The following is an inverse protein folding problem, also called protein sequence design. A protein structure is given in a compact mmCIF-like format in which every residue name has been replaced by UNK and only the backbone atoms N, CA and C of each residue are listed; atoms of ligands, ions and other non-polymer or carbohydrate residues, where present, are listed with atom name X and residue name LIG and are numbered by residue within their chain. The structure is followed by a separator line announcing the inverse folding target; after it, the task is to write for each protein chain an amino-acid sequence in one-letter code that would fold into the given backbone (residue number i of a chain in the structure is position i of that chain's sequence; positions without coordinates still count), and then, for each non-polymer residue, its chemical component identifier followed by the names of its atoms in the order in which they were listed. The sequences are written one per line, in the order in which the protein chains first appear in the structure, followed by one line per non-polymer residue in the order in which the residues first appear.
data_IF_220743586990
#
_entry.id   IF_220743586990
#
_cell.length_a   1.000
_cell.length_b   1.000
_cell.length_c   1.000
_cell.angle_alpha   90.00
_cell.angle_beta   90.00
_cell.angle_gamma   90.00
#
_symmetry.space_group_name_H-M   'P 1'
#
loop_
_entity.id
_entity.type
_entity.pdbx_description
1 polymer ?
#
# COMPACT_ATOMS: atom_id res chain seq x y z
N UNK A 1 16.51 19.59 37.28
CA UNK A 1 15.50 18.03 36.98
C UNK A 1 15.84 17.25 36.29
N UNK A 2 15.98 15.63 36.73
CA UNK A 2 16.34 15.51 36.00
C UNK A 2 15.25 14.55 35.05
N UNK A 3 15.50 15.45 33.39
CA UNK A 3 14.61 14.82 32.64
C UNK A 3 14.69 13.44 32.37
N UNK A 4 13.45 12.52 33.18
CA UNK A 4 13.57 11.32 32.87
C UNK A 4 13.02 10.45 31.24
N UNK A 5 14.10 10.33 30.98
CA UNK A 5 14.09 9.37 29.33
C UNK A 5 13.11 8.60 29.29
N UNK A 6 11.84 8.86 28.77
CA UNK A 6 10.48 8.09 28.34
C UNK A 6 10.83 8.50 27.25
N UNK A 7 11.18 6.83 26.41
CA UNK A 7 10.70 6.78 24.84
C UNK A 7 9.60 7.33 24.07
N UNK A 8 8.82 8.40 23.84
CA UNK A 8 7.66 8.55 23.30
C UNK A 8 7.85 8.11 22.05
N UNK A 9 7.54 6.72 22.13
CA UNK A 9 6.68 5.93 20.99
C UNK A 9 5.36 6.61 20.32
N UNK A 10 4.90 6.82 18.99
CA UNK A 10 4.26 7.72 18.42
C UNK A 10 4.00 6.92 16.95
N UNK A 11 2.61 6.07 17.05
CA UNK A 11 2.02 5.61 15.87
C UNK A 11 1.29 6.54 15.20
N UNK A 12 1.97 6.84 13.79
CA UNK A 12 0.60 7.57 13.19
C UNK A 12 -0.10 7.09 12.47
N UNK A 13 -1.62 7.80 13.48
CA UNK A 13 -2.56 7.37 12.70
C UNK A 13 -2.79 7.54 11.29
N UNK A 14 -3.48 6.41 10.36
CA UNK A 14 -3.34 6.25 9.06
C UNK A 14 -4.86 6.78 9.24
N UNK A 15 -5.14 7.98 7.98
CA UNK A 15 -6.35 8.73 8.57
C UNK A 15 -7.48 8.08 8.23
N UNK A 16 -8.49 7.36 9.42
CA UNK A 16 -9.81 7.11 9.14
C UNK A 16 -10.67 7.63 9.09
N UNK A 17 -11.48 7.41 8.13
CA UNK A 17 -12.69 8.43 7.08
C UNK A 17 -13.29 8.81 8.14
N UNK A 18 -13.11 10.16 8.99
CA UNK A 18 -13.72 11.01 9.77
C UNK A 18 -14.04 12.10 9.15
N UNK A 19 -14.79 12.21 8.09
CA UNK A 19 -15.44 13.25 7.14
C UNK A 19 -17.21 13.47 6.61
N UNK A 20 -17.09 13.34 7.83
CA UNK A 20 -18.56 14.30 8.27
C UNK A 20 -18.26 15.91 8.90
N UNK A 21 -19.26 16.41 8.68
CA UNK A 21 -19.18 17.99 9.28
C UNK A 21 -18.56 18.66 11.02
N UNK A 22 -18.28 17.12 11.18
CA UNK A 22 -17.06 17.04 12.49
C UNK A 22 -15.90 17.85 11.62
N UNK A 23 -15.41 17.60 10.47
CA UNK A 23 -14.26 18.19 10.40
C UNK A 23 -13.97 19.88 10.06
N UNK A 24 -15.16 20.82 10.56
CA UNK A 24 -15.45 22.05 10.51
C UNK A 24 -14.90 22.08 12.17
N UNK A 25 -15.56 21.44 12.79
CA UNK A 25 -15.30 21.61 14.30
C UNK A 25 -14.16 21.10 15.22
N UNK A 26 -13.02 20.00 14.43
CA UNK A 26 -12.01 19.96 15.03
C UNK A 26 -10.48 20.56 14.31
N UNK A 27 -10.75 20.82 13.00
CA UNK A 27 -9.84 21.83 12.47
C UNK A 27 -10.38 23.52 12.71
N UNK A 28 -11.26 24.11 13.54
CA UNK A 28 -11.51 25.35 13.53
C UNK A 28 -10.90 25.65 15.47
N UNK A 29 -10.22 26.65 14.54
CA UNK A 29 -9.50 27.01 16.53
C UNK A 29 -8.07 25.74 16.26
N UNK A 30 -7.82 24.89 15.89
CA UNK A 30 -6.71 23.74 15.91
C UNK A 30 -5.85 24.61 16.62
N UNK A 31 -4.91 25.59 15.68
CA UNK A 31 -3.54 26.14 16.65
C UNK A 31 -3.69 26.62 18.40
N UNK A 32 -5.10 26.78 18.06
CA UNK A 32 -5.20 27.21 19.64
C UNK A 32 -5.33 26.30 20.45
N UNK A 33 -5.97 25.00 20.35
CA UNK A 33 -6.15 23.87 21.24
C UNK A 33 -5.16 22.95 21.27
N UNK A 34 -4.57 22.78 19.88
CA UNK A 34 -3.14 21.66 19.84
C UNK A 34 -2.15 21.88 21.11
N UNK A 35 -1.43 23.09 20.91
CA UNK A 35 -0.81 23.12 22.40
C UNK A 35 -0.92 22.31 23.30
N UNK A 36 -2.07 22.66 24.17
CA UNK A 36 -2.22 22.08 25.16
C UNK A 36 -2.83 20.50 25.24
N UNK A 37 -2.97 19.77 23.94
CA UNK A 37 -3.44 18.36 23.45
C UNK A 37 -2.01 17.81 23.05
N UNK A 38 -0.60 18.38 22.79
CA UNK A 38 0.38 17.80 22.67
C UNK A 38 0.96 17.97 23.94
N UNK A 39 0.96 18.94 24.90
CA UNK A 39 1.63 19.03 26.30
C UNK A 39 1.28 17.66 27.29
N UNK A 40 -0.34 17.53 27.06
CA UNK A 40 -0.73 16.14 27.35
C UNK A 40 0.08 14.95 27.03
N UNK A 41 0.01 15.14 25.72
CA UNK A 41 0.78 13.82 25.26
C UNK A 41 2.01 13.66 25.48
N UNK A 42 2.81 14.71 25.77
CA UNK A 42 4.42 14.69 26.54
C UNK A 42 4.60 14.14 27.79
N UNK A 43 3.53 15.01 28.41
CA UNK A 43 3.11 14.38 29.73
C UNK A 43 3.07 12.41 29.77
N UNK A 44 1.91 12.31 29.20
CA UNK A 44 1.88 10.55 28.91
C UNK A 44 3.07 9.69 28.65
N UNK A 45 4.07 10.06 28.27
CA UNK A 45 5.36 9.89 27.34
C UNK A 45 4.93 8.52 26.47
N UNK A 46 3.78 7.87 26.00
CA UNK A 46 3.88 7.32 25.06
C UNK A 46 2.33 7.82 24.23
N UNK A 47 2.83 7.88 22.76
CA UNK A 47 1.57 8.89 21.77
C UNK A 47 1.51 7.04 20.73
N UNK A 48 0.55 6.07 21.46
CA UNK A 48 -0.45 5.60 21.24
C UNK A 48 -1.59 5.57 20.22
N UNK A 49 -2.06 4.68 19.00
CA UNK A 49 -3.04 5.20 18.08
C UNK A 49 -4.85 5.77 19.59
N UNK A 50 -4.67 4.76 20.42
CA UNK A 50 -5.47 4.79 21.62
C UNK A 50 -5.49 6.18 22.45
N UNK A 51 -4.41 6.83 22.93
CA UNK A 51 -4.04 7.98 23.61
C UNK A 51 -4.00 8.99 22.38
N UNK A 52 -3.67 9.14 21.78
CA UNK A 52 -3.83 9.92 20.40
C UNK A 52 -4.93 10.60 20.04
N UNK A 53 -6.20 9.28 19.72
CA UNK A 53 -7.75 9.60 19.63
C UNK A 53 -7.90 10.19 20.67
N UNK A 54 -7.64 9.79 21.82
CA UNK A 54 -8.85 10.09 23.08
C UNK A 54 -8.24 11.56 23.49
N UNK A 55 -6.91 11.75 23.61
CA UNK A 55 -6.64 13.37 23.72
C UNK A 55 -7.08 14.25 22.47
N UNK A 56 -7.03 14.02 21.42
CA UNK A 56 -7.59 14.66 20.16
C UNK A 56 -9.31 15.02 20.23
N UNK A 57 -9.60 13.76 20.84
CA UNK A 57 -11.42 13.76 21.53
C UNK A 57 -11.23 15.21 22.77
N UNK A 58 -10.89 14.63 23.45
CA UNK A 58 -10.70 15.78 24.88
C UNK A 58 -10.61 17.05 24.24
N UNK A 59 -9.54 17.69 23.70
CA UNK A 59 -9.17 18.47 23.16
C UNK A 59 -9.98 19.34 21.73
N UNK A 60 -10.60 18.44 21.47
CA UNK A 60 -11.47 18.38 20.69
C UNK A 60 -10.90 19.54 19.28
N UNK A 61 -9.59 18.24 19.04
CA UNK A 61 -8.49 18.46 17.43
C UNK A 61 -8.67 17.03 16.42
N UNK A 62 -8.23 17.53 15.61
CA UNK A 62 -7.83 16.60 14.44
C UNK A 62 -6.61 15.13 14.97
N UNK A 63 -7.14 14.55 15.21
CA UNK A 63 -6.17 13.07 16.33
C UNK A 63 -5.03 12.94 14.69
N UNK A 64 -5.06 13.00 13.49
CA UNK A 64 -3.80 12.98 12.65
C UNK A 64 -2.96 14.31 12.64
N UNK A 65 -3.58 15.27 12.56
CA UNK A 65 -2.85 16.61 12.59
C UNK A 65 -1.97 16.64 13.75
N UNK A 66 -2.68 16.35 15.51
CA UNK A 66 -2.35 16.36 16.63
C UNK A 66 -0.70 14.98 16.78
N UNK A 67 -1.04 13.89 15.94
CA UNK A 67 0.18 13.04 15.45
C UNK A 67 0.87 13.76 14.95
N UNK A 68 1.09 14.47 14.14
CA UNK A 68 2.09 15.19 13.57
C UNK A 68 2.65 15.95 14.10
N UNK A 69 2.27 17.15 14.88
CA UNK A 69 2.22 17.79 15.51
C UNK A 69 3.03 17.55 16.56
N UNK A 70 2.81 16.14 17.88
CA UNK A 70 3.59 15.69 18.48
C UNK A 70 5.20 14.89 18.15
N UNK A 71 5.10 14.38 17.27
CA UNK A 71 5.94 13.82 16.12
C UNK A 71 7.00 14.95 16.12
N UNK A 72 7.18 15.81 16.24
CA UNK A 72 7.97 16.39 15.85
C UNK A 72 9.00 17.01 17.23
N UNK A 73 8.54 16.35 18.80
CA UNK A 73 8.81 16.49 20.07
C UNK A 73 9.20 15.17 20.50
N UNK A 74 8.84 14.23 19.90
CA UNK A 74 9.12 12.56 19.95
C UNK A 74 10.49 12.15 20.12
N UNK A 75 11.02 11.55 20.54
CA UNK A 75 12.43 11.18 20.52
C UNK A 75 12.30 9.51 19.71
N UNK A 76 11.23 9.22 19.15
CA UNK A 76 11.03 7.49 18.44
C UNK A 76 9.89 7.79 17.62
N UNK A 77 9.80 7.93 16.56
CA UNK A 77 8.38 7.49 15.73
C UNK A 77 8.59 6.57 14.69
N UNK A 78 6.88 5.90 15.08
CA UNK A 78 6.75 4.54 14.38
C UNK A 78 5.94 5.15 12.81
N UNK A 79 6.43 4.48 12.20
CA UNK A 79 5.27 5.39 10.89
C UNK A 79 5.57 4.06 10.08
N UNK A 80 4.34 4.08 8.85
CA UNK A 80 4.15 3.63 7.30
C UNK A 80 5.32 4.19 6.25
N UNK A 81 6.11 3.28 5.41
CA UNK A 81 6.97 4.01 4.83
C UNK A 81 6.50 4.42 4.19
N UNK A 82 4.96 5.32 3.60
CA UNK A 82 4.94 6.22 2.62
C UNK A 82 5.30 7.27 3.70
N UNK A 83 5.18 7.75 4.35
CA UNK A 83 5.80 9.20 5.43
C UNK A 83 6.77 9.64 5.09
N UNK A 84 8.05 8.53 4.34
CA UNK A 84 9.40 8.50 4.62
C UNK A 84 9.62 8.90 2.81
N UNK A 85 9.22 8.02 2.23
CA UNK A 85 9.08 7.61 0.53
C UNK A 85 7.85 7.89 -0.15
N UNK A 86 7.44 7.93 0.46
CA UNK A 86 5.82 8.64 -1.15
C UNK A 86 6.07 10.38 -1.10
N UNK A 87 5.95 10.56 -2.39
CA UNK A 87 6.80 12.07 -2.67
C UNK A 87 5.51 12.51 -2.30
N UNK A 88 4.42 12.62 -2.82
CA UNK A 88 3.11 12.87 -1.95
C UNK A 88 2.53 13.08 -0.73
N UNK A 89 3.20 11.85 0.06
CA UNK A 89 2.01 12.08 1.28
C UNK A 89 3.40 12.02 2.50
N UNK A 90 4.27 12.05 2.11
CA UNK A 90 5.68 12.52 2.75
C UNK A 90 5.35 13.58 3.55
N UNK A 91 6.32 13.52 5.00
CA UNK A 91 5.99 14.48 5.92
C UNK A 91 6.75 16.09 5.22
N UNK A 92 6.30 16.37 5.14
CA UNK A 92 6.76 17.76 4.66
C UNK A 92 7.30 18.68 5.94
N UNK A 93 6.28 18.34 7.56
CA UNK A 93 6.52 18.90 8.35
C UNK A 93 8.30 18.42 9.36
N UNK A 94 8.35 17.16 8.69
CA UNK A 94 9.62 16.78 9.68
C UNK A 94 10.87 16.81 8.98
N UNK A 95 10.85 17.03 7.93
CA UNK A 95 12.08 17.48 6.80
C UNK A 95 12.40 18.68 7.04
N UNK A 96 13.68 18.35 6.93
CA UNK A 96 14.68 19.54 7.42
C UNK A 96 14.75 20.14 8.70
N UNK A 97 14.02 19.59 9.53
CA UNK A 97 13.44 20.10 11.01
C UNK A 97 14.39 18.57 12.09
N UNK A 98 13.82 17.64 11.54
CA UNK A 98 14.15 16.24 12.51
C UNK A 98 15.31 15.55 11.28
N UNK A 99 15.15 15.13 10.50
CA UNK A 99 15.92 14.44 9.29
C UNK A 99 17.13 14.18 9.20
N UNK A 100 18.12 15.21 9.44
CA UNK A 100 19.12 14.92 9.24
C UNK A 100 20.09 14.75 10.95
N UNK A 101 19.62 14.75 11.77
CA UNK A 101 19.77 14.39 13.01
C UNK A 101 18.95 12.94 13.79
N UNK A 102 18.42 12.45 12.92
CA UNK A 102 17.46 11.25 13.16
C UNK A 102 18.45 10.22 12.40
N UNK A 103 17.96 8.63 13.19
CA UNK A 103 18.44 7.46 12.90
C UNK A 103 17.04 7.09 12.05
N UNK A 104 17.23 6.01 10.49
CA UNK A 104 16.02 5.74 9.76
C UNK A 104 16.29 3.82 10.33
N UNK A 105 15.01 3.60 11.19
CA UNK A 105 15.27 2.00 11.46
C UNK A 105 14.06 1.38 10.35
N UNK A 106 14.62 0.71 9.52
CA UNK A 106 13.24 -0.22 8.41
C UNK A 106 13.19 -1.29 9.07
N UNK A 107 12.28 -1.52 9.31
CA UNK A 107 11.58 -3.31 9.53
C UNK A 107 11.17 -3.73 8.35
N UNK A 108 11.01 -4.94 8.03
CA UNK A 108 10.64 -5.71 7.04
C UNK A 108 11.33 -4.92 5.54
N UNK A 109 12.62 -4.79 5.33
CA UNK A 109 13.16 -4.22 4.95
C UNK A 109 13.25 -4.58 3.15
N UNK A 110 12.67 -5.82 3.17
CA UNK A 110 12.52 -6.36 2.15
C UNK A 110 11.31 -6.18 1.25
N UNK A 111 10.63 -5.69 1.98
CA UNK A 111 9.15 -5.07 0.91
C UNK A 111 9.48 -3.60 0.82
N UNK A 112 10.78 -3.42 0.70
CA UNK A 112 11.14 -1.49 1.13
C UNK A 112 10.41 -1.34 -0.37
N UNK A 113 11.09 -2.18 -1.90
CA UNK A 113 11.26 -1.81 -2.68
C UNK A 113 9.73 -1.61 -3.69
N UNK A 114 9.34 -2.52 -3.55
CA UNK A 114 8.17 -3.00 -3.79
C UNK A 114 7.09 -1.78 -3.22
N UNK A 115 6.96 -1.52 -1.92
CA UNK A 115 6.02 0.07 -1.32
C UNK A 115 6.44 1.09 -2.15
N UNK A 116 7.27 1.22 -2.46
CA UNK A 116 7.83 2.52 -2.81
C UNK A 116 7.64 2.43 -4.45
N UNK A 117 8.42 1.54 -4.94
CA UNK A 117 7.82 1.34 -6.86
C UNK A 117 5.91 2.04 -6.85
N UNK A 118 5.22 1.07 -5.66
CA UNK A 118 3.94 1.52 -5.97
C UNK A 118 3.40 3.02 -5.60
N UNK A 119 4.20 3.98 -4.52
CA UNK A 119 4.23 4.82 -4.25
C UNK A 119 4.58 6.04 -5.70
N UNK A 120 5.79 5.65 -6.11
CA UNK A 120 5.90 6.05 -7.11
C UNK A 120 4.87 5.97 -8.80
N UNK A 121 4.76 5.05 -8.95
CA UNK A 121 3.61 4.78 -9.60
C UNK A 121 2.34 4.99 -9.70
N UNK A 122 1.51 5.64 -10.82
CA UNK A 122 0.50 6.00 -10.92
C UNK A 122 -0.54 5.74 -12.16
N UNK A 123 -1.75 5.57 -11.91
CA UNK A 123 -2.71 5.39 -12.93
C UNK A 123 -4.14 6.48 -12.74
N UNK A 124 -4.34 6.79 -14.34
CA UNK A 124 -5.30 7.58 -14.51
C UNK A 124 -5.96 6.88 -15.70
N UNK A 125 -7.58 6.10 -15.08
CA UNK A 125 -8.12 5.63 -16.22
C UNK A 125 -9.61 6.51 -16.71
N UNK A 126 -10.39 5.92 -17.71
CA UNK A 126 -11.44 6.56 -18.13
C UNK A 126 -12.29 7.00 -17.56
N UNK A 127 -12.53 5.43 -16.73
CA UNK A 127 -13.67 5.21 -15.60
C UNK A 127 -13.81 6.06 -14.31
N UNK A 128 -12.85 6.67 -14.11
CA UNK A 128 -12.60 7.35 -12.54
C UNK A 128 -13.03 9.03 -13.53
N UNK A 129 -12.87 9.39 -14.50
CA UNK A 129 -13.40 10.93 -15.42
C UNK A 129 -15.08 10.58 -15.37
N UNK A 130 -15.27 9.25 -16.12
CA UNK A 130 -16.86 9.27 -16.01
C UNK A 130 -17.73 9.14 -15.03
N UNK A 131 -17.33 8.71 -13.85
CA UNK A 131 -17.64 8.67 -12.37
C UNK A 131 -18.18 10.38 -11.68
N UNK A 132 -16.92 11.40 -12.06
CA UNK A 132 -16.99 12.32 -11.84
C UNK A 132 -17.92 13.32 -13.03
N UNK A 133 -17.89 13.13 -14.08
CA UNK A 133 -18.92 13.49 -15.16
C UNK A 133 -20.18 13.51 -14.41
N UNK A 134 -20.54 12.32 -14.27
CA UNK A 134 -22.18 11.72 -13.36
C UNK A 134 -21.66 12.86 -12.07
N UNK A 135 -21.86 12.55 -11.43
CA UNK A 135 -21.53 13.56 -10.12
C UNK A 135 -21.51 15.22 -10.29
N UNK A 136 -20.82 15.04 -11.75
CA UNK A 136 -20.91 16.91 -11.84
C UNK A 136 -22.43 17.68 -12.20
N UNK A 137 -22.70 19.12 -11.69
CA UNK A 137 -23.48 19.06 -12.13
C UNK A 137 -23.59 19.74 -13.40
N UNK A 138 -24.98 19.38 -14.52
CA UNK A 138 -25.49 19.55 -15.82
C UNK A 138 -24.74 21.31 -16.00
N UNK A 139 -23.79 21.53 -16.63
CA UNK A 139 -23.27 22.23 -17.25
C UNK A 139 -22.10 23.02 -16.62
N UNK A 140 -21.81 22.38 -15.67
CA UNK A 140 -20.76 23.22 -14.58
C UNK A 140 -19.54 22.87 -15.41
N UNK A 141 -18.48 24.25 -15.08
CA UNK A 141 -17.08 24.03 -15.51
C UNK A 141 -15.79 23.22 -15.70
N UNK A 142 -16.57 22.10 -14.09
CA UNK A 142 -16.05 21.23 -13.92
C UNK A 142 -16.08 20.17 -14.90
N UNK A 143 -17.34 19.90 -15.24
CA UNK A 143 -18.19 18.76 -16.26
C UNK A 143 -17.44 19.31 -17.45
N UNK A 144 -17.65 20.42 -17.98
CA UNK A 144 -16.93 21.10 -19.56
C UNK A 144 -15.30 20.42 -19.46
N UNK A 145 -14.19 20.92 -18.91
CA UNK A 145 -12.99 20.26 -18.42
C UNK A 145 -12.98 18.95 -18.75
N UNK A 146 -13.75 18.79 -17.20
CA UNK A 146 -13.77 16.44 -17.58
C UNK A 146 -13.43 16.22 -19.27
N UNK A 147 -14.86 16.58 -19.69
CA UNK A 147 -15.28 16.23 -21.01
C UNK A 147 -14.13 16.67 -22.24
N UNK A 148 -13.85 18.11 -21.90
CA UNK A 148 -12.28 18.32 -23.06
C UNK A 148 -11.16 17.20 -22.81
N UNK A 149 -10.92 16.91 -21.62
CA UNK A 149 -10.25 16.94 -21.20
C UNK A 149 -10.29 15.06 -21.97
N UNK A 150 -11.45 14.52 -21.60
CA UNK A 150 -11.69 13.00 -22.08
C UNK A 150 -11.52 12.69 -23.86
N UNK A 151 -12.21 14.03 -24.43
CA UNK A 151 -11.80 13.83 -26.09
C UNK A 151 -10.18 14.07 -26.65
N UNK A 152 -9.36 14.91 -25.52
CA UNK A 152 -8.04 15.03 -25.89
C UNK A 152 -7.43 13.57 -25.93
N UNK A 153 -8.05 13.13 -24.69
CA UNK A 153 -7.02 11.89 -24.35
C UNK A 153 -7.81 10.23 -24.97
N UNK A 154 -8.86 10.45 -25.73
CA UNK A 154 -9.05 9.85 -26.76
C UNK A 154 -8.68 10.03 -28.21
N UNK A 155 -8.77 11.30 -28.45
CA UNK A 155 -7.76 11.52 -30.04
C UNK A 155 -6.73 10.80 -29.97
N UNK A 156 -5.71 11.40 -28.79
CA UNK A 156 -4.53 11.06 -28.24
C UNK A 156 -4.62 9.53 -28.52
N UNK A 157 -4.91 8.82 -27.54
CA UNK A 157 -5.37 7.17 -27.73
C UNK A 157 -5.55 6.41 -29.50
N UNK A 158 -6.05 7.27 -29.98
CA UNK A 158 -6.34 6.85 -31.44
C UNK A 158 -5.07 7.21 -32.16
N UNK A 159 -4.34 8.07 -32.01
CA UNK A 159 -2.77 8.34 -32.90
C UNK A 159 -1.82 7.41 -32.36
N UNK A 160 -1.97 6.84 -30.92
CA UNK A 160 -1.01 5.86 -30.17
C UNK A 160 -1.26 4.74 -31.12
N UNK A 161 -2.51 4.07 -31.07
CA UNK A 161 -2.92 2.75 -31.31
C UNK A 161 -2.43 2.77 -33.01
N UNK A 162 -2.67 3.77 -33.92
CA UNK A 162 -2.73 3.70 -35.31
C UNK A 162 -1.26 3.97 -35.46
N UNK A 163 -0.26 4.54 -34.83
CA UNK A 163 0.98 4.87 -34.63
C UNK A 163 1.77 3.48 -34.52
N UNK A 164 1.64 3.04 -33.46
CA UNK A 164 1.85 1.27 -33.23
C UNK A 164 1.21 0.23 -33.79
N UNK A 165 0.32 0.19 -34.51
CA UNK A 165 -0.08 -0.36 -36.01
C UNK A 165 -1.18 -1.34 -34.95
N UNK A 166 -1.47 -1.38 -33.97
CA UNK A 166 -1.93 -1.90 -33.10
C UNK A 166 -3.54 -2.15 -32.92
N UNK A 167 -4.11 -3.47 -33.26
CA UNK A 167 -5.51 -3.43 -33.49
C UNK A 167 -6.28 -2.82 -32.20
N UNK A 168 -7.48 -2.21 -32.85
CA UNK A 168 -8.73 -1.29 -32.21
C UNK A 168 -9.32 -2.30 -31.05
N UNK A 169 -8.80 -3.88 -30.78
CA UNK A 169 -9.37 -4.10 -29.82
C UNK A 169 -8.25 -4.14 -28.58
N UNK A 170 -8.71 -5.09 -27.69
CA UNK A 170 -8.03 -4.82 -26.13
C UNK A 170 -6.37 -4.74 -26.65
N UNK A 171 -5.82 -3.43 -26.80
CA UNK A 171 -4.63 -3.17 -26.72
C UNK A 171 -3.74 -2.93 -25.04
N UNK A 172 -2.50 -3.41 -24.96
CA UNK A 172 -1.23 -2.56 -24.29
C UNK A 172 0.00 -1.77 -25.17
N UNK A 173 -0.19 -0.68 -24.93
CA UNK A 173 1.15 0.07 -25.32
C UNK A 173 2.19 0.40 -24.78
N UNK A 174 3.59 0.30 -25.19
CA UNK A 174 4.05 0.93 -24.46
C UNK A 174 4.57 2.47 -25.39
N UNK A 175 4.54 3.45 -24.40
CA UNK A 175 4.35 4.88 -25.13
C UNK A 175 5.13 5.98 -24.45
N UNK A 176 5.49 6.96 -25.30
CA UNK A 176 6.31 7.88 -24.37
C UNK A 176 5.73 8.87 -23.35
N UNK A 177 6.02 9.39 -22.79
CA UNK A 177 5.83 10.51 -21.85
C UNK A 177 4.67 11.30 -22.30
N UNK A 178 3.45 11.61 -22.00
CA UNK A 178 2.34 12.19 -22.33
C UNK A 178 1.93 13.61 -22.10
N UNK A 179 3.14 14.73 -22.32
CA UNK A 179 3.14 15.72 -22.38
C UNK A 179 1.93 16.40 -21.82
N UNK A 180 0.93 16.38 -23.51
CA UNK A 180 -0.09 17.73 -23.76
C UNK A 180 -1.54 16.37 -23.11
N UNK A 181 -1.19 15.38 -22.43
CA UNK A 181 -2.67 15.31 -21.41
C UNK A 181 -2.12 15.63 -19.85
N UNK A 182 -0.43 15.28 -19.49
CA UNK A 182 -0.29 15.94 -17.98
C UNK A 182 -0.71 17.40 -17.92
N UNK A 183 -0.45 18.28 -19.11
CA UNK A 183 -0.98 20.09 -19.11
C UNK A 183 -2.46 19.52 -19.16
N UNK A 184 -3.28 18.57 -19.52
CA UNK A 184 -4.75 18.81 -19.59
C UNK A 184 -5.40 18.20 -18.57
N UNK A 185 -4.17 17.56 -17.63
CA UNK A 185 -4.69 17.13 -15.97
C UNK A 185 -4.97 18.41 -15.28
N UNK A 186 -3.95 18.98 -15.26
CA UNK A 186 -3.52 20.29 -14.36
C UNK A 186 -4.78 21.27 -14.68
N UNK A 187 -4.99 21.60 -15.84
CA UNK A 187 -6.73 22.38 -16.54
C UNK A 187 -7.46 21.74 -15.52
N UNK A 188 -7.91 20.86 -15.56
CA UNK A 188 -9.21 19.48 -14.50
C UNK A 188 -8.60 19.60 -13.44
N UNK A 189 -7.75 19.67 -12.55
CA UNK A 189 -7.39 20.14 -11.14
C UNK A 189 -7.90 21.43 -10.58
N UNK A 190 -7.16 22.47 -11.42
CA UNK A 190 -7.87 23.89 -11.53
C UNK A 190 -9.02 24.04 -11.14
N UNK A 191 -10.52 23.58 -12.18
CA UNK A 191 -11.57 22.89 -11.87
C UNK A 191 -11.64 22.58 -10.89
N UNK A 192 -11.44 21.49 -10.62
CA UNK A 192 -12.41 20.81 -9.23
C UNK A 192 -11.68 21.10 -8.00
N UNK A 193 -10.32 22.13 -7.87
CA UNK A 193 -9.98 22.89 -7.16
C UNK A 193 -11.21 24.12 -6.59
N UNK A 194 -11.64 24.37 -7.65
CA UNK A 194 -12.28 25.67 -7.58
C UNK A 194 -13.74 25.43 -7.36
N UNK A 195 -14.44 24.01 -7.59
CA UNK A 195 -15.51 23.88 -7.35
C UNK A 195 -15.80 23.10 -5.97
N UNK A 196 -14.41 22.28 -5.27
CA UNK A 196 -14.42 22.34 -3.71
C UNK A 196 -14.18 23.96 -2.70
N UNK A 197 -13.86 24.66 -3.30
CA UNK A 197 -13.83 26.40 -2.51
C UNK A 197 -15.24 26.94 -2.99
N UNK A 198 -15.96 26.31 -3.81
CA UNK A 198 -17.27 26.64 -4.12
C UNK A 198 -18.21 25.34 -3.10
N UNK A 199 -17.78 25.02 -2.38
CA UNK A 199 -18.65 23.73 -1.68
C UNK A 199 -19.60 22.44 -2.58
N UNK A 200 -18.87 22.27 -3.46
CA UNK A 200 -19.01 21.13 -4.30
C UNK A 200 -17.72 20.33 -4.61
N UNK A 201 -17.96 19.34 -2.97
CA UNK A 201 -16.54 18.41 -2.40
C UNK A 201 -16.87 16.95 -2.69
N UNK A 202 -17.50 16.37 -3.97
CA UNK A 202 -17.76 14.88 -3.91
C UNK A 202 -16.96 14.18 -3.68
N UNK A 203 -17.33 12.57 -3.57
CA UNK A 203 -16.25 11.92 -3.20
C UNK A 203 -15.87 11.40 -4.64
N UNK A 204 -16.24 11.89 -5.69
CA UNK A 204 -16.00 11.18 -6.89
C UNK A 204 -14.63 12.84 -7.47
N UNK A 205 -15.51 13.53 -6.99
CA UNK A 205 -14.65 15.22 -7.41
C UNK A 205 -12.79 14.62 -6.49
N UNK A 206 -13.19 14.14 -5.78
CA UNK A 206 -11.68 14.34 -4.89
C UNK A 206 -10.78 13.03 -5.35
N UNK A 207 -11.65 11.90 -5.56
CA UNK A 207 -10.44 10.86 -5.62
C UNK A 207 -10.17 10.79 -7.35
N UNK A 208 -10.72 11.87 -8.39
CA UNK A 208 -10.09 12.24 -9.20
C UNK A 208 -9.15 13.72 -8.86
N UNK A 209 -9.28 13.87 -8.37
CA UNK A 209 -8.30 15.18 -7.88
C UNK A 209 -7.28 14.92 -7.34
N UNK A 210 -7.23 13.75 -6.58
CA UNK A 210 -5.95 12.56 -6.20
C UNK A 210 -5.43 12.06 -7.19
N UNK A 211 -5.65 11.09 -8.01
CA UNK A 211 -5.59 10.58 -9.74
C UNK A 211 -4.43 11.63 -10.07
N UNK A 212 -5.48 12.70 -10.46
CA UNK A 212 -4.84 14.24 -11.19
C UNK A 212 -3.60 14.75 -10.82
N UNK A 213 -3.54 14.97 -9.48
CA UNK A 213 -2.46 15.56 -8.57
C UNK A 213 -1.02 14.03 -8.82
N UNK A 214 -1.56 13.27 -8.52
CA UNK A 214 -0.67 12.53 -8.25
C UNK A 214 0.05 12.35 -10.15
N UNK A 215 -0.79 12.05 -10.98
CA UNK A 215 -0.62 12.16 -12.16
C UNK A 215 0.65 12.95 -12.76
N UNK A 216 0.18 14.63 -12.21
CA UNK A 216 0.77 15.59 -12.66
C UNK A 216 2.52 16.14 -12.23
N UNK A 217 2.41 15.04 -10.81
CA UNK A 217 3.52 15.38 -9.60
C UNK A 217 4.05 14.30 -10.68
N UNK A 218 3.82 13.36 -10.87
CA UNK A 218 5.05 12.68 -11.59
C UNK A 218 5.81 12.63 -12.33
N UNK A 219 5.65 13.67 -13.42
CA UNK A 219 6.67 14.97 -14.04
C UNK A 219 7.67 15.31 -13.31
N UNK A 220 7.93 15.00 -12.08
CA UNK A 220 8.84 15.70 -11.06
C UNK A 220 9.90 14.40 -10.96
N UNK A 221 9.82 12.89 -11.45
CA UNK A 221 10.43 12.15 -10.65
C UNK A 221 10.27 11.16 -11.74
N UNK A 222 10.01 11.38 -12.89
CA UNK A 222 10.13 10.33 -14.01
C UNK A 222 11.43 10.64 -14.48
N UNK A 223 11.89 9.01 -15.12
CA UNK A 223 12.94 8.94 -15.82
C UNK A 223 12.72 7.65 -16.81
N UNK A 224 13.27 8.06 -17.71
CA UNK A 224 12.88 7.14 -18.98
C UNK A 224 13.74 6.24 -18.82
N UNK A 225 14.45 5.74 -18.34
CA UNK A 225 15.59 4.31 -17.92
C UNK A 225 14.65 3.57 -16.92
N UNK A 226 13.83 4.30 -15.78
CA UNK A 226 13.26 3.73 -14.82
C UNK A 226 12.03 3.84 -14.64
N UNK A 227 10.84 3.97 -15.42
CA UNK A 227 10.09 4.40 -15.64
C UNK A 227 8.86 3.68 -17.21
N UNK A 228 8.46 2.90 -16.82
CA UNK A 228 7.69 2.49 -18.09
C UNK A 228 6.13 3.62 -18.26
N UNK A 229 5.77 4.05 -19.61
CA UNK A 229 4.32 4.30 -19.61
C UNK A 229 3.72 3.00 -20.68
N UNK A 230 2.55 2.69 -20.16
CA UNK A 230 1.67 1.96 -20.62
C UNK A 230 0.20 2.45 -20.49
N UNK A 231 0.15 2.76 -21.96
CA UNK A 231 -1.59 2.54 -22.49
C UNK A 231 -1.86 1.38 -22.60
N UNK A 232 -3.33 0.88 -21.58
CA UNK A 232 -4.17 -0.14 -21.85
C UNK A 232 -5.55 0.31 -22.27
N UNK A 233 -6.40 -0.44 -22.90
CA UNK A 233 -8.02 -0.38 -23.26
C UNK A 233 -8.45 -0.93 -24.38
N UNK A 234 -9.67 -0.54 -24.74
CA UNK A 234 -10.04 -0.82 -25.85
C UNK A 234 -10.43 0.28 -26.59
N UNK A 235 -11.61 -0.34 -27.59
CA UNK A 235 -12.21 1.15 -28.23
C UNK A 235 -12.19 2.74 -27.42
N UNK A 236 -13.65 2.21 -26.07
CA UNK A 236 -14.26 3.05 -25.25
C UNK A 236 -13.25 3.32 -24.13
N UNK A 237 -12.74 2.07 -23.51
CA UNK A 237 -12.15 2.48 -22.13
C UNK A 237 -10.72 2.77 -22.40
N UNK A 238 -9.90 3.18 -21.83
CA UNK A 238 -8.44 3.79 -21.57
C UNK A 238 -8.14 3.75 -20.21
N UNK A 239 -6.78 3.71 -19.94
CA UNK A 239 -5.86 3.88 -18.59
C UNK A 239 -5.00 3.99 -19.19
N UNK A 240 -3.98 4.85 -18.22
CA UNK A 240 -2.36 5.51 -18.53
C UNK A 240 -1.95 4.39 -17.56
N UNK A 241 -1.23 4.14 -16.97
CA UNK A 241 -0.34 3.54 -16.28
C UNK A 241 1.25 3.89 -16.43
N UNK A 242 1.40 4.98 -15.65
CA UNK A 242 3.20 5.47 -15.35
C UNK A 242 3.50 4.34 -14.11
N UNK A 243 4.15 3.55 -14.73
CA UNK A 243 4.93 2.52 -13.75
C UNK A 243 6.62 2.63 -13.57
N UNK A 244 6.73 2.46 -11.92
CA UNK A 244 8.23 2.40 -11.51
C UNK A 244 9.04 1.27 -11.74
N UNK A 245 9.82 1.54 -12.55
CA UNK A 245 10.36 -0.21 -12.55
C UNK A 245 11.73 -0.38 -11.49
N UNK A 246 12.30 0.92 -11.50
CA UNK A 246 13.70 0.14 -10.70
C UNK A 246 13.55 2.20 -9.70
N UNK A 247 13.14 1.51 -8.11
CA UNK A 247 12.65 2.92 -7.30
C UNK A 247 14.08 3.08 -6.45
N UNK A 248 15.08 2.11 -6.72
CA UNK A 248 16.77 2.49 -6.00
C UNK A 248 17.08 3.87 -5.81
N UNK A 249 16.80 4.71 -7.13
CA UNK A 249 17.42 5.95 -6.59
C UNK A 249 16.64 6.68 -5.63
N UNK A 250 15.47 6.98 -5.97
CA UNK A 250 14.31 7.32 -5.12
C UNK A 250 14.98 7.04 -3.56
N UNK A 251 14.63 5.84 -3.07
CA UNK A 251 15.05 4.99 -2.16
C UNK A 251 16.58 6.09 -1.26
N UNK A 252 17.54 5.47 -2.23
CA UNK A 252 18.54 5.95 -2.04
C UNK A 252 18.93 7.78 -1.24
N UNK A 253 18.54 8.66 -2.58
CA UNK A 253 18.24 9.80 -2.42
C UNK A 253 17.28 10.42 -0.76
N UNK A 254 15.93 9.27 -0.70
CA UNK A 254 15.38 9.55 0.76
C UNK A 254 15.86 8.90 1.87
N UNK A 255 17.33 7.75 2.08
CA UNK A 255 17.71 7.44 3.16
C UNK A 255 18.91 8.42 3.31
N UNK A 256 19.70 8.95 2.45
CA UNK A 256 20.87 10.34 2.29
C UNK A 256 19.58 11.52 3.10
N UNK A 257 18.57 11.68 3.48
CA UNK A 257 18.20 12.43 4.19
C UNK A 257 18.08 12.17 5.72
N UNK A 258 18.52 11.38 5.78
CA UNK A 258 18.67 10.77 7.29
C UNK A 258 20.24 10.66 7.90
N UNK A 259 20.50 11.02 9.39
CA UNK A 259 22.12 10.71 9.72
C UNK A 259 22.40 9.29 9.37
N UNK A 260 21.64 8.53 9.68
CA UNK A 260 22.23 7.61 9.10
C UNK A 260 20.79 6.19 9.21
N UNK A 261 20.85 4.95 8.67
CA UNK A 261 20.03 3.84 8.44
C UNK A 261 20.16 2.50 8.34
N UNK A 262 19.55 1.67 9.41
CA UNK A 262 19.31 0.19 9.67
C UNK A 262 18.31 -0.31 9.16
N UNK A 263 18.86 -1.19 7.96
CA UNK A 263 17.60 -1.98 6.89
C UNK A 263 17.64 -3.23 7.93
N UNK A 264 16.43 -4.00 8.05
CA UNK A 264 16.49 -5.41 8.92
C UNK A 264 15.10 -6.02 8.43
N UNK A 265 15.61 -7.50 7.96
CA UNK A 265 14.20 -8.19 7.87
C UNK A 265 15.07 -9.65 7.97
N UNK A 266 14.17 -10.59 8.10
CA UNK A 266 14.64 -12.07 8.29
C UNK A 266 14.42 -12.85 6.77
N UNK A 267 14.14 -11.96 6.12
CA UNK A 267 13.83 -12.44 4.73
C UNK A 267 14.76 -11.56 3.24
N UNK A 268 15.92 -11.05 4.00
CA UNK A 268 17.21 -10.08 3.39
C UNK A 268 17.98 -11.30 2.21
N UNK A 269 17.38 -11.98 1.57
CA UNK A 269 18.18 -12.88 1.04
C UNK A 269 17.74 -12.93 -1.01
N UNK A 270 18.83 -12.95 -1.73
CA UNK A 270 20.58 -12.76 -0.99
C UNK A 270 20.45 -11.05 -1.20
N UNK A 271 21.12 -10.73 0.20
CA UNK A 271 21.29 -9.26 0.70
C UNK A 271 22.10 -8.33 -0.52
N UNK A 272 22.65 -8.63 -1.11
CA UNK A 272 23.00 -8.00 -2.18
C UNK A 272 22.12 -7.77 -3.30
N UNK A 273 21.44 -8.35 -3.64
CA UNK A 273 20.04 -8.06 -4.84
C UNK A 273 19.29 -6.71 -3.95
N UNK A 274 19.23 -7.07 -2.75
CA UNK A 274 18.44 -5.75 -2.16
C UNK A 274 19.32 -4.65 -1.58
N UNK A 275 20.70 -4.94 -1.53
CA UNK A 275 21.67 -3.49 -1.64
C UNK A 275 20.95 -2.53 -2.85
N UNK A 276 21.38 -3.48 -4.12
CA UNK A 276 21.19 -2.99 -5.25
C UNK A 276 19.38 -1.98 -5.47
N UNK A 277 18.44 -2.70 -5.38
CA UNK A 277 16.96 -2.81 -5.32
C UNK A 277 17.11 -1.35 -4.61
N UNK A 278 17.59 -1.43 -3.22
CA UNK A 278 17.54 -0.35 -2.29
C UNK A 278 18.53 0.95 -2.64
N UNK A 279 19.13 1.04 -3.94
CA UNK A 279 20.36 1.96 -4.09
C UNK A 279 21.91 2.10 -3.29
N UNK A 280 21.91 1.32 -2.68
CA UNK A 280 23.34 1.13 -1.31
C UNK A 280 23.66 0.10 -1.25
N UNK A 281 24.43 0.02 -2.43
CA UNK A 281 25.51 -1.25 -2.70
C UNK A 281 26.63 -1.24 -2.00
N UNK A 282 27.31 0.02 -1.62
CA UNK A 282 28.20 0.26 -0.38
C UNK A 282 28.03 -0.03 0.85
N UNK A 283 26.16 -0.40 1.39
CA UNK A 283 26.03 -0.73 2.45
C UNK A 283 26.87 -1.96 2.86
N UNK A 284 27.46 -1.69 4.58
CA UNK A 284 27.35 -2.95 4.78
C UNK A 284 26.35 -3.80 5.99
N UNK A 285 26.46 -5.17 5.56
CA UNK A 285 25.57 -6.29 5.59
C UNK A 285 26.11 -7.30 6.58
N UNK A 286 25.24 -7.32 7.75
CA UNK A 286 25.51 -8.39 8.91
C UNK A 286 24.51 -9.23 8.40
N UNK A 287 24.83 -11.05 8.34
CA UNK A 287 23.85 -12.29 8.97
C UNK A 287 23.78 -12.24 10.40
N UNK A 288 22.63 -12.37 10.79
CA UNK A 288 22.63 -13.26 12.10
C UNK A 288 22.73 -14.48 11.80
N UNK A 289 23.18 -15.27 12.85
CA UNK A 289 23.12 -16.72 12.75
C UNK A 289 21.49 -17.30 13.29
N UNK A 290 20.95 -18.14 13.17
CA UNK A 290 19.56 -18.58 13.69
C UNK A 290 19.62 -18.97 15.19
N UNK A 291 18.80 -18.23 16.14
CA UNK A 291 18.72 -18.77 17.57
C UNK A 291 18.30 -20.39 17.67
N UNK A 292 17.77 -20.61 16.74
CA UNK A 292 17.23 -21.81 16.61
C UNK A 292 17.62 -23.05 15.96
N UNK A 293 18.05 -24.07 16.94
CA UNK A 293 18.33 -25.49 16.45
C UNK A 293 17.56 -26.25 15.33
N UNK A 294 18.23 -27.08 14.05
CA UNK A 294 17.79 -27.52 13.45
C UNK A 294 16.69 -28.68 13.53
N UNK A 295 16.96 -29.16 14.68
CA UNK A 295 15.83 -30.36 15.15
C UNK A 295 14.35 -30.03 15.88
N UNK A 296 14.23 -28.65 15.65
CA UNK A 296 13.16 -28.07 15.94
C UNK A 296 12.17 -27.55 14.72
N UNK A 297 13.08 -27.83 13.32
CA UNK A 297 12.51 -27.81 11.98
C UNK A 297 12.18 -28.70 11.42
N UNK A 298 11.46 -29.13 10.96
CA UNK A 298 11.06 -29.76 9.91
C UNK A 298 11.43 -29.49 8.62
N UNK A 299 11.79 -29.60 7.35
CA UNK A 299 11.59 -29.19 5.88
C UNK A 299 11.39 -30.06 5.53
N UNK A 300 10.24 -30.32 4.91
CA UNK A 300 10.10 -31.56 3.65
C UNK A 300 9.24 -30.70 2.10
N UNK A 301 10.35 -31.15 1.13
CA UNK A 301 10.02 -30.42 -0.13
C UNK A 301 9.32 -31.72 -1.10
N UNK A 302 7.85 -31.64 -2.24
CA UNK A 302 7.41 -32.27 -2.41
C UNK A 302 7.74 -31.54 -3.88
N UNK A 303 8.17 -32.60 -4.76
CA UNK A 303 9.01 -32.53 -5.85
C UNK A 303 7.80 -33.05 -7.25
N UNK A 304 6.94 -33.67 -7.02
CA UNK A 304 5.49 -34.18 -7.87
C UNK A 304 4.50 -33.43 -8.06
N UNK A 305 4.41 -32.34 -7.59
CA UNK A 305 3.26 -31.12 -7.25
C UNK A 305 3.84 -29.70 -7.75
N UNK A 306 2.97 -29.80 -8.99
CA UNK A 306 3.13 -28.28 -9.81
C UNK A 306 2.46 -27.45 -9.56
N UNK A 307 2.91 -26.20 -8.55
CA UNK A 307 1.59 -25.19 -8.53
C UNK A 307 1.56 -24.37 -9.56
N UNK A 308 2.35 -24.36 -10.50
CA UNK A 308 2.38 -23.78 -11.72
C UNK A 308 1.18 -23.24 -12.20
N UNK A 309 0.84 -22.46 -13.24
CA UNK A 309 -0.40 -21.82 -13.55
C UNK A 309 -1.19 -22.52 -14.10
N UNK A 310 -0.44 -23.10 -15.02
CA UNK A 310 -0.78 -24.05 -16.24
C UNK A 310 -0.86 -25.46 -16.00
N UNK A 311 -0.84 -25.76 -14.76
CA UNK A 311 -0.76 -27.09 -14.35
C UNK A 311 -1.62 -27.31 -12.95
N UNK A 312 -1.76 -26.08 -12.47
CA UNK A 312 -3.04 -26.01 -11.70
C UNK A 312 -4.21 -27.29 -11.30
N UNK A 313 -5.02 -27.16 -12.50
CA UNK A 313 -6.15 -27.99 -12.65
C UNK A 313 -5.63 -29.38 -12.40
N UNK A 314 -4.42 -29.81 -13.38
CA UNK A 314 -4.22 -31.79 -13.05
C UNK A 314 -3.14 -31.76 -11.64
N UNK A 315 -3.00 -30.63 -11.11
CA UNK A 315 -2.47 -30.58 -9.79
C UNK A 315 -3.05 -30.96 -8.77
N UNK A 316 -3.93 -30.78 -9.06
CA UNK A 316 -4.89 -30.39 -7.54
C UNK A 316 -5.39 -31.44 -6.81
N UNK A 317 -5.57 -32.45 -7.13
CA UNK A 317 -5.89 -33.62 -6.59
C UNK A 317 -4.47 -34.30 -5.65
N UNK A 318 -3.81 -34.33 -6.35
CA UNK A 318 -2.22 -34.79 -5.91
C UNK A 318 -2.11 -33.67 -4.67
N UNK A 319 -2.15 -32.26 -4.95
CA UNK A 319 -1.68 -31.54 -3.69
C UNK A 319 -2.81 -31.50 -2.17
N UNK A 320 -4.20 -32.11 -2.39
CA UNK A 320 -5.23 -33.03 -1.68
C UNK A 320 -4.62 -34.12 -1.10
N UNK A 321 -4.13 -35.03 -1.64
CA UNK A 321 -3.84 -36.20 -1.08
C UNK A 321 -2.54 -35.93 -0.03
N UNK A 322 -1.83 -34.52 -0.68
CA UNK A 322 -0.62 -34.42 0.38
C UNK A 322 -0.85 -33.67 1.38
N UNK A 323 -2.17 -32.76 1.42
CA UNK A 323 -2.37 -32.47 2.53
C UNK A 323 -2.97 -32.89 3.50
N UNK A 324 -3.82 -33.85 2.91
CA UNK A 324 -4.46 -34.79 4.05
C UNK A 324 -3.54 -35.99 4.85
N UNK A 325 -2.54 -36.30 3.52
CA UNK A 325 -1.47 -36.83 4.29
C UNK A 325 -1.06 -36.41 4.97
N UNK A 326 -0.73 -35.38 5.16
CA UNK A 326 0.44 -34.29 6.62
C UNK A 326 -0.96 -33.74 7.61
N UNK A 327 -2.10 -33.51 7.60
CA UNK A 327 -3.11 -33.24 8.06
C UNK A 327 -3.61 -34.56 9.21
N UNK A 328 -3.51 -35.48 8.57
CA UNK A 328 -3.98 -36.80 9.28
C UNK A 328 -2.98 -37.36 9.48
N UNK A 329 -1.31 -37.22 9.18
CA UNK A 329 -0.31 -38.06 9.92
C UNK A 329 -0.27 -37.33 11.42
N UNK A 330 -0.28 -36.59 11.77
CA UNK A 330 -0.32 -35.39 12.72
C UNK A 330 -1.12 -34.59 13.38
N UNK A 331 -1.96 -34.56 13.99
CA UNK A 331 -3.13 -33.68 15.23
C UNK A 331 -1.99 -32.10 15.01
N UNK A 332 -2.70 -30.98 14.88
CA UNK A 332 -1.88 -30.13 14.99
C UNK A 332 -2.65 -28.34 14.32
N UNK A 333 -2.25 -27.33 14.49
CA UNK A 333 -2.63 -26.33 13.65
C UNK A 333 -2.14 -26.54 12.30
N UNK A 334 -2.52 -25.88 11.10
CA UNK A 334 -1.87 -26.30 9.77
C UNK A 334 -2.49 -24.94 9.04
N UNK A 335 -1.02 -23.75 8.60
CA UNK A 335 -2.12 -23.05 7.25
C UNK A 335 -1.00 -23.65 5.90
N UNK A 336 -2.21 -23.38 5.27
CA UNK A 336 -2.05 -24.18 3.37
C UNK A 336 -1.81 -22.60 2.93
N UNK A 337 -0.96 -22.03 2.59
CA UNK A 337 -0.66 -20.86 1.33
C UNK A 337 -0.94 -21.55 0.03
N UNK A 338 -1.42 -20.73 -0.71
CA UNK A 338 -1.85 -21.35 -2.14
C UNK A 338 -1.94 -19.90 -3.03
N UNK A 339 -1.34 -19.88 -4.72
CA UNK A 339 -0.82 -18.81 -5.27
C UNK A 339 -1.63 -17.82 -5.46
N UNK A 340 -2.97 -18.72 -5.31
CA UNK A 340 -4.15 -17.64 -5.83
C UNK A 340 -5.41 -18.09 -5.41
N UNK A 341 -6.15 -17.35 -5.11
CA UNK A 341 -7.83 -17.19 -4.59
C UNK A 341 -8.88 -18.43 -5.89
N UNK A 342 -8.50 -18.18 -6.69
CA UNK A 342 -9.32 -19.31 -7.38
C UNK A 342 -8.65 -20.60 -7.51
N UNK A 343 -7.39 -20.95 -7.02
CA UNK A 343 -6.77 -21.97 -6.68
C UNK A 343 -7.02 -22.32 -5.18
N UNK A 344 -7.60 -21.61 -4.18
CA UNK A 344 -7.35 -22.34 -2.90
C UNK A 344 -9.09 -22.47 -2.78
N UNK A 345 -9.92 -21.36 -3.83
CA UNK A 345 -11.28 -22.02 -3.49
C UNK A 345 -11.41 -23.63 -4.23
N UNK A 346 -11.14 -23.60 -5.32
CA UNK A 346 -10.16 -25.36 -5.64
C UNK A 346 -10.02 -26.40 -4.98
N UNK A 347 -9.15 -26.12 -4.11
CA UNK A 347 -8.58 -26.73 -3.18
C UNK A 347 -9.66 -26.98 -1.81
N UNK A 348 -10.31 -25.49 -1.65
CA UNK A 348 -11.33 -25.96 -0.22
C UNK A 348 -12.25 -26.41 -0.73
N UNK A 349 -12.72 -26.39 -1.93
CA UNK A 349 -13.96 -27.44 -2.80
C UNK A 349 -13.86 -29.13 -2.81
N UNK A 350 -12.39 -28.99 -2.87
CA UNK A 350 -12.26 -30.76 -3.00
C UNK A 350 -11.50 -31.56 -1.77
N UNK A 351 -11.50 -30.92 -0.73
CA UNK A 351 -11.30 -31.36 0.51
C UNK A 351 -12.70 -32.25 0.72
N UNK A 352 -11.57 -33.28 1.15
CA UNK A 352 -12.93 -34.30 1.13
C UNK A 352 -13.47 -34.57 2.42
N UNK A 353 -12.64 -33.76 3.69
CA UNK A 353 -13.15 -34.41 5.58
C UNK A 353 -13.34 -32.99 5.77
N UNK A 354 -14.12 -33.31 7.46
CA UNK A 354 -14.72 -32.51 8.27
C UNK A 354 -13.72 -31.18 8.67
N UNK A 355 -13.28 -30.87 8.20
CA UNK A 355 -12.46 -29.75 8.99
C UNK A 355 -12.42 -28.86 8.88
N UNK A 356 -12.34 -27.87 10.39
CA UNK A 356 -12.24 -26.68 9.86
C UNK A 356 -12.23 -25.56 9.38
N UNK A 357 -12.15 -25.10 8.56
CA UNK A 357 -11.91 -24.25 7.47
C UNK A 357 -12.24 -22.77 8.19
N UNK A 358 -10.99 -22.11 8.25
CA UNK A 358 -11.56 -20.63 8.66
C UNK A 358 -10.71 -19.78 7.34
N UNK A 359 -11.30 -18.79 6.89
CA UNK A 359 -10.25 -18.18 5.91
C UNK A 359 -10.25 -16.60 6.72
N UNK A 360 -8.87 -16.50 6.93
CA UNK A 360 -8.13 -15.19 7.56
C UNK A 360 -8.21 -14.19 6.82
N UNK A 361 -8.29 -13.18 7.49
CA UNK A 361 -8.40 -11.55 6.98
C UNK A 361 -7.45 -11.22 5.72
N UNK A 362 -6.22 -11.82 5.49
CA UNK A 362 -5.38 -12.01 4.50
C UNK A 362 -5.12 -13.15 3.89
N UNK A 363 -4.49 -12.77 1.81
CA UNK A 363 -4.77 -13.57 0.96
C UNK A 363 -4.12 -15.12 1.16
N UNK A 364 -5.42 -15.41 0.25
CA UNK A 364 -5.10 -16.84 -0.53
C UNK A 364 -4.54 -18.06 0.36
N UNK A 365 -5.34 -18.10 2.06
CA UNK A 365 -4.72 -19.20 2.70
C UNK A 365 -6.55 -19.70 3.39
N UNK A 366 -5.79 -21.28 3.65
CA UNK A 366 -6.91 -21.81 4.44
C UNK A 366 -5.96 -22.39 6.10
N UNK A 367 -7.10 -21.92 7.07
CA UNK A 367 -6.73 -22.56 8.29
C UNK A 367 -7.06 -23.92 8.71
N UNK A 368 -6.54 -24.84 9.11
CA UNK A 368 -7.17 -26.07 9.35
C UNK A 368 -6.33 -26.95 10.88
N UNK A 369 -7.71 -26.64 12.05
CA UNK A 369 -7.42 -27.77 12.87
C UNK A 369 -7.91 -29.02 13.36
N UNK A 370 -7.05 -29.83 13.55
CA UNK A 370 -8.08 -31.29 13.67
C UNK A 370 -8.14 -31.53 15.43
N UNK A 371 -9.12 -31.08 16.14
CA UNK A 371 -9.19 -31.36 17.02
C UNK A 371 -9.43 -32.94 17.70
N UNK A 372 -8.19 -33.60 18.61
CA UNK A 372 -8.29 -34.59 19.08
C UNK A 372 -9.48 -35.18 19.62
N UNK A 373 -10.49 -35.19 19.46
CA UNK A 373 -11.75 -35.89 20.36
C UNK A 373 -11.60 -36.97 19.31
N UNK A 374 -11.20 -38.47 19.87
CA UNK A 374 -11.69 -39.68 19.82
C UNK A 374 -12.97 -39.89 20.14
N UNK A 375 -14.15 -39.95 18.97
CA UNK A 375 -15.35 -40.25 20.31
C UNK A 375 -15.45 -41.33 20.29
N UNK A 376 -15.45 -41.72 21.63
CA UNK A 376 -15.74 -43.38 21.71
C UNK A 376 -16.80 -43.84 21.36
N UNK A 377 -16.75 -44.37 20.25
CA UNK A 377 -17.78 -45.42 19.87
C UNK A 377 -18.01 -46.13 21.14
N UNK A 378 -18.86 -46.05 21.62
CA UNK A 378 -19.23 -47.40 22.41
C UNK A 378 -20.33 -47.86 21.71
N UNK A 379 -19.55 -49.52 21.42
CA UNK A 379 -20.53 -50.62 20.99
C UNK A 379 -21.22 -51.31 22.09
N UNK A 380 -22.63 -51.23 22.35
CA UNK A 380 -23.22 -52.13 23.45
C UNK A 380 -24.09 -53.00 22.83
N UNK A 381 -24.44 -54.15 21.93
CA UNK A 381 -25.45 -54.73 21.88
C UNK A 381 -25.76 -55.52 23.16
N UNK A 382 -27.48 -55.62 23.74
CA UNK A 382 -28.01 -55.63 24.70
C UNK A 382 -28.70 -54.76 25.44
#
# INVERSE_FOLDING_TARGET
MPITCKAIGLLLSTGTDLRSAAFSEYAAGYYHRAPAAVAQLLRAGVGDRATIEATAREHRVCPFELSLDTAVWADVVVCDYNYVFDPVVRLQRLQGVVTDRSLLLIDEAHQLADRVRDSLSTVLSRDSLSRAVEAAVSGSAVRKAIARFDRRAMKWKRDQVQAQEASPGDYQLVIAWPDALIQGAQRVLDELAAAAHAGEDTSEFRALSYALARLVRTASWFAEERFIVVLSGDRVRWSIDIRCLDPSVHISESLAAFHAHVRFSATLRPMALYARVHGVEDSQAVQLPSPFSSDQLHVSVVRDVSVRYRDRQRSLERLLDVVDAVVFGRSGNYLVALPSFEYLEAAAAGFRHAIRITEPPCSAVIWMTLNGRRSSLSSRPG
#
